data_IF_996723057045
#
_entry.id   IF_996723057045
#
_cell.length_a   1.000
_cell.length_b   1.000
_cell.length_c   1.000
_cell.angle_alpha   90.00
_cell.angle_beta   90.00
_cell.angle_gamma   90.00
#
_symmetry.space_group_name_H-M   'P 1'
#
loop_
_entity.id
_entity.type
_entity.pdbx_description
1 polymer ?
#
# COMPACT_ATOMS: atom_id res chain seq x y z
N UNK A 1 -3.96 -8.65 33.07
CA UNK A 1 -4.82 -7.80 31.59
C UNK A 1 -3.44 -7.53 30.83
N UNK A 2 -2.41 -6.33 31.56
CA UNK A 2 -1.59 -6.09 30.85
C UNK A 2 -0.72 -6.89 29.64
N UNK A 3 -0.58 -8.04 30.42
CA UNK A 3 0.61 -9.00 29.26
C UNK A 3 -0.60 -9.44 28.40
N UNK A 4 -1.51 -9.87 28.32
CA UNK A 4 -2.42 -10.02 27.24
C UNK A 4 -3.05 -9.19 26.38
N UNK A 5 -2.68 -7.93 26.92
CA UNK A 5 -3.06 -7.07 26.13
C UNK A 5 -1.57 -6.54 25.48
N UNK A 6 -0.56 -7.11 25.75
CA UNK A 6 0.64 -6.80 25.05
C UNK A 6 0.75 -7.89 24.17
N UNK A 7 0.36 -8.50 23.94
CA UNK A 7 0.38 -9.79 23.43
C UNK A 7 -0.63 -9.54 22.13
N UNK A 8 -1.36 -8.85 22.06
CA UNK A 8 -2.73 -8.42 21.49
C UNK A 8 -2.42 -7.26 20.17
N UNK A 9 -1.30 -6.35 21.17
CA UNK A 9 -0.53 -5.08 20.72
C UNK A 9 0.43 -5.71 19.38
N UNK A 10 1.46 -6.36 19.46
CA UNK A 10 2.49 -6.97 19.34
C UNK A 10 1.96 -8.04 18.14
N UNK A 11 0.94 -8.79 18.25
CA UNK A 11 0.20 -9.60 16.61
C UNK A 11 -0.86 -8.69 16.12
N UNK A 12 -1.13 -7.09 16.17
CA UNK A 12 -1.73 -6.03 15.33
C UNK A 12 -0.60 -5.85 14.81
N UNK A 13 0.57 -5.28 15.49
CA UNK A 13 2.21 -4.66 14.64
C UNK A 13 2.15 -5.98 13.31
N UNK A 14 2.37 -7.26 13.91
CA UNK A 14 2.73 -8.23 12.87
C UNK A 14 1.44 -8.26 11.93
N UNK A 15 0.16 -8.10 12.14
CA UNK A 15 -1.10 -8.06 10.93
C UNK A 15 -0.43 -6.70 10.39
N UNK A 16 -0.11 -5.49 10.55
CA UNK A 16 -0.16 -4.21 10.05
C UNK A 16 1.10 -4.31 9.13
N UNK A 17 2.41 -5.47 9.66
CA UNK A 17 3.55 -5.46 8.90
C UNK A 17 3.49 -6.14 7.09
N UNK A 18 2.39 -7.61 7.78
CA UNK A 18 1.63 -8.53 6.57
C UNK A 18 0.82 -7.70 5.89
N UNK A 19 0.13 -6.54 6.22
CA UNK A 19 -0.45 -5.77 5.73
C UNK A 19 0.13 -4.96 4.60
N UNK A 20 1.02 -4.03 5.03
CA UNK A 20 2.00 -2.91 4.47
C UNK A 20 3.04 -3.77 3.11
N UNK A 21 3.17 -5.15 3.66
CA UNK A 21 4.40 -6.04 2.30
C UNK A 21 3.21 -6.26 1.46
N UNK A 22 2.16 -6.71 1.48
CA UNK A 22 1.38 -7.25 0.08
C UNK A 22 0.25 -6.42 0.02
N UNK A 23 -0.05 -4.75 0.75
CA UNK A 23 -0.64 -4.02 -0.26
C UNK A 23 0.61 -3.12 -1.48
N UNK A 24 1.54 -2.98 -0.89
CA UNK A 24 3.03 -2.56 -1.62
C UNK A 24 3.12 -3.53 -2.91
N UNK A 25 3.26 -4.83 -2.80
CA UNK A 25 3.17 -5.88 -3.98
C UNK A 25 2.16 -6.03 -4.50
N UNK A 26 0.78 -5.40 -3.73
CA UNK A 26 -0.47 -5.46 -4.76
C UNK A 26 -0.60 -4.72 -5.80
N UNK A 27 -0.27 -3.21 -4.86
CA UNK A 27 -0.26 -2.16 -6.05
C UNK A 27 1.14 -2.26 -6.95
N UNK A 28 2.51 -2.74 -6.72
CA UNK A 28 2.98 -2.73 -7.66
C UNK A 28 2.69 -3.79 -8.75
N UNK A 29 2.28 -4.65 -8.47
CA UNK A 29 1.46 -5.31 -9.40
C UNK A 29 0.16 -4.98 -10.56
N UNK A 30 -0.56 -4.42 -9.58
CA UNK A 30 -1.85 -3.19 -10.28
C UNK A 30 -1.35 -2.56 -10.84
N UNK A 31 0.23 -1.91 -10.38
CA UNK A 31 0.66 -0.17 -11.01
C UNK A 31 -0.99 0.95 -10.45
N UNK A 32 -0.70 0.69 -9.21
CA UNK A 32 -2.10 1.69 -8.66
C UNK A 32 -1.02 2.89 -7.92
N UNK A 33 -0.11 2.92 -7.54
CA UNK A 33 0.98 3.30 -7.26
C UNK A 33 1.04 4.97 -8.24
N UNK A 34 1.67 5.76 -6.83
CA UNK A 34 2.16 7.20 -7.29
C UNK A 34 2.87 7.68 -9.09
N UNK A 35 3.37 6.42 -8.84
CA UNK A 35 4.47 6.53 -10.21
C UNK A 35 3.90 5.88 -11.59
N UNK A 36 2.19 5.50 -11.27
CA UNK A 36 1.78 4.60 -12.06
C UNK A 36 1.12 6.19 -12.76
N UNK A 37 1.35 7.62 -12.79
CA UNK A 37 1.01 8.45 -13.51
C UNK A 37 1.64 8.73 -14.70
N UNK A 38 3.06 8.10 -14.42
CA UNK A 38 4.15 8.24 -15.76
C UNK A 38 3.75 6.79 -16.73
N UNK A 39 3.36 5.45 -15.87
CA UNK A 39 2.87 4.77 -16.99
C UNK A 39 1.83 5.04 -17.70
N UNK A 40 0.75 5.69 -17.46
CA UNK A 40 -0.10 6.66 -18.07
C UNK A 40 0.29 7.47 -18.98
N UNK A 41 1.15 8.20 -18.91
CA UNK A 41 1.71 8.95 -20.04
C UNK A 41 2.59 8.61 -21.00
N UNK A 42 3.58 7.44 -20.99
CA UNK A 42 4.16 6.74 -21.51
C UNK A 42 3.67 6.34 -23.04
N UNK A 43 2.65 6.22 -23.20
CA UNK A 43 2.16 5.99 -25.05
C UNK A 43 1.82 7.48 -25.30
N UNK A 44 1.81 8.07 -25.08
CA UNK A 44 1.44 9.92 -25.12
C UNK A 44 3.12 10.50 -25.92
N UNK A 45 3.96 10.03 -25.26
CA UNK A 45 5.18 9.98 -26.10
C UNK A 45 5.94 9.21 -26.33
N UNK A 46 5.61 8.06 -27.20
CA UNK A 46 5.51 7.01 -27.88
C UNK A 46 6.21 5.82 -26.95
N UNK A 47 6.30 5.70 -25.90
CA UNK A 47 7.23 4.67 -25.39
C UNK A 47 5.80 3.87 -25.02
N UNK A 48 5.43 3.10 -25.74
CA UNK A 48 4.70 1.02 -25.40
C UNK A 48 5.36 0.63 -24.25
N UNK A 49 4.25 0.08 -23.44
CA UNK A 49 4.90 -0.64 -22.31
C UNK A 49 3.91 -1.44 -22.46
N UNK A 50 4.59 -3.16 -21.47
CA UNK A 50 3.76 -4.42 -21.03
C UNK A 50 3.56 -4.09 -19.44
N UNK A 51 2.75 -2.62 -18.69
CA UNK A 51 2.99 -2.64 -17.49
C UNK A 51 1.28 -2.76 -17.52
N UNK A 52 1.10 -3.54 -15.94
CA UNK A 52 -0.70 -3.40 -15.66
C UNK A 52 -0.41 -1.71 -15.29
N UNK A 53 -2.11 -1.40 -15.63
CA UNK A 53 -2.47 -0.29 -15.84
C UNK A 53 -4.03 -0.42 -14.77
N UNK A 54 -4.27 -0.25 -13.96
CA UNK A 54 -4.98 0.10 -12.77
C UNK A 54 -4.58 1.26 -12.10
N UNK A 55 -5.26 2.94 -12.31
CA UNK A 55 -5.87 3.45 -11.39
C UNK A 55 -7.34 3.68 -11.39
N UNK A 56 -7.42 3.46 -10.38
CA UNK A 56 -8.97 4.15 -9.98
C UNK A 56 -9.45 5.54 -9.50
N UNK A 57 -8.52 5.21 -8.26
CA UNK A 57 -8.28 6.28 -7.82
C UNK A 57 -6.79 6.30 -6.96
N UNK A 58 -5.92 7.21 -5.93
CA UNK A 58 -4.90 7.21 -5.42
C UNK A 58 -5.02 5.98 -4.54
N UNK A 59 -4.15 5.40 -3.94
CA UNK A 59 -4.12 4.23 -3.24
C UNK A 59 -4.73 4.30 -1.90
N UNK A 60 -4.10 5.38 -1.11
CA UNK A 60 -4.91 5.56 -0.31
C UNK A 60 -6.42 5.37 -0.08
N UNK A 61 -6.92 6.22 -1.22
CA UNK A 61 -8.24 6.12 -1.33
C UNK A 61 -9.02 4.64 -1.41
N UNK A 62 -8.31 3.90 -2.22
CA UNK A 62 -8.24 2.46 -2.92
C UNK A 62 -8.44 1.58 -1.97
N UNK A 63 -7.19 1.52 -0.92
CA UNK A 63 -7.22 0.46 0.06
C UNK A 63 -8.07 1.18 0.92
N UNK A 64 -8.56 2.17 1.01
CA UNK A 64 -9.54 2.46 2.11
C UNK A 64 -10.72 2.58 2.12
N UNK A 65 -10.86 2.32 0.85
CA UNK A 65 -12.87 1.56 0.42
C UNK A 65 -12.46 0.42 0.52
N UNK A 66 -11.96 -0.58 -0.03
CA UNK A 66 -11.97 -2.31 -0.40
C UNK A 66 -11.67 -2.14 1.15
N UNK A 67 -11.35 -1.70 2.24
CA UNK A 67 -10.75 -2.29 3.54
C UNK A 67 -12.20 -1.61 4.59
N UNK A 68 -13.04 -0.98 3.82
CA UNK A 68 -14.19 -0.40 4.29
C UNK A 68 -15.35 -1.30 3.91
N UNK A 69 -15.40 -1.95 2.73
CA UNK A 69 -16.19 -2.51 2.16
C UNK A 69 -15.88 -4.29 3.53
N UNK A 70 -14.46 -4.61 3.22
CA UNK A 70 -14.46 -5.62 3.94
C UNK A 70 -15.11 -5.69 5.74
N UNK A 71 -14.98 -4.05 5.96
CA UNK A 71 -15.17 -3.54 7.52
C UNK A 71 -16.36 -3.93 7.68
N UNK A 72 -17.29 -3.65 6.43
CA UNK A 72 -18.80 -3.40 6.31
C UNK A 72 -19.19 -4.80 6.37
N UNK A 73 -19.24 -5.53 5.46
CA UNK A 73 -19.55 -7.16 5.60
C UNK A 73 -18.57 -7.74 7.06
N UNK A 74 -17.71 -7.79 7.44
CA UNK A 74 -17.28 -8.20 8.88
C UNK A 74 -18.66 -7.90 9.92
N UNK A 75 -18.64 -6.32 9.96
CA UNK A 75 -19.63 -5.73 10.98
C UNK A 75 -20.76 -6.84 11.29
N UNK A 76 -21.68 -6.82 9.64
CA UNK A 76 -22.77 -7.39 9.37
C UNK A 76 -23.02 -8.93 10.03
N UNK A 77 -21.41 -9.27 9.51
CA UNK A 77 -21.84 -10.77 9.98
C UNK A 77 -21.24 -11.59 11.50
N UNK A 78 -20.57 -10.48 11.92
CA UNK A 78 -20.58 -10.31 13.47
C UNK A 78 -21.94 -10.20 14.19
N UNK A 79 -22.66 -9.37 13.73
CA UNK A 79 -24.00 -8.82 13.87
C UNK A 79 -24.81 -10.18 13.98
N UNK A 80 -24.82 -11.19 13.28
CA UNK A 80 -25.62 -12.09 13.17
C UNK A 80 -24.96 -13.27 13.72
N UNK A 81 -23.94 -13.39 14.31
CA UNK A 81 -23.53 -14.00 15.30
C UNK A 81 -22.32 -15.34 14.57
N UNK A 82 -22.09 -15.08 13.64
CA UNK A 82 -20.76 -15.73 12.68
C UNK A 82 -19.66 -16.01 13.54
N UNK A 83 -18.96 -17.42 13.17
CA UNK A 83 -17.63 -17.51 13.80
C UNK A 83 -16.48 -16.54 13.23
N UNK A 84 -15.61 -15.97 13.73
CA UNK A 84 -14.92 -14.78 13.59
C UNK A 84 -13.89 -15.14 12.28
N UNK A 85 -13.10 -16.30 12.67
CA UNK A 85 -12.21 -16.52 11.74
C UNK A 85 -12.94 -16.65 10.66
N UNK A 86 -14.41 -17.18 10.01
CA UNK A 86 -14.90 -17.05 9.40
C UNK A 86 -15.47 -15.65 8.31
N UNK A 87 -15.86 -14.87 9.49
CA UNK A 87 -15.89 -13.93 9.30
C UNK A 87 -15.13 -13.12 8.28
N UNK A 88 -13.92 -13.27 8.74
CA UNK A 88 -12.41 -12.62 8.48
C UNK A 88 -11.89 -13.27 7.07
N UNK A 89 -12.13 -14.00 6.44
CA UNK A 89 -12.07 -14.66 5.46
C UNK A 89 -12.99 -13.98 4.97
N UNK A 90 -14.31 -14.46 4.44
CA UNK A 90 -15.36 -13.95 3.90
C UNK A 90 -15.44 -12.37 3.82
N UNK A 91 -15.28 -11.84 4.28
CA UNK A 91 -15.11 -10.31 4.32
C UNK A 91 -13.97 -10.53 3.73
N UNK A 92 -13.08 -10.38 3.53
CA UNK A 92 -11.81 -10.25 2.60
C UNK A 92 -11.61 -10.08 1.52
N UNK A 93 -12.49 -11.60 1.62
CA UNK A 93 -12.90 -12.23 -0.18
C UNK A 93 -13.56 -11.32 -0.70
N UNK A 94 -14.59 -10.75 0.03
CA UNK A 94 -16.01 -9.81 -1.16
C UNK A 94 -14.98 -8.63 -0.96
N UNK A 95 -14.83 -7.87 -0.95
CA UNK A 95 -13.59 -6.90 -0.68
C UNK A 95 -12.68 -7.16 -2.38
N UNK A 96 -12.12 -8.27 -1.88
CA UNK A 96 -11.42 -8.88 -3.03
C UNK A 96 -11.34 -8.75 -4.21
N UNK A 97 -12.98 -9.36 -4.72
CA UNK A 97 -13.71 -9.95 -5.53
C UNK A 97 -14.13 -8.35 -6.40
N UNK A 98 -14.72 -7.36 -5.66
CA UNK A 98 -14.82 -6.09 -6.15
C UNK A 98 -13.50 -5.01 -6.45
N UNK A 99 -12.12 -5.72 -5.86
CA UNK A 99 -11.10 -4.89 -6.08
C UNK A 99 -10.62 -5.64 -7.80
N UNK A 100 -11.33 -6.66 -7.73
CA UNK A 100 -10.23 -7.64 -9.12
C UNK A 100 -11.45 -7.24 -10.27
N UNK A 101 -12.66 -6.62 -10.17
CA UNK A 101 -13.27 -6.47 -10.60
C UNK A 101 -13.02 -5.05 -11.24
N UNK A 102 -12.85 -3.80 -10.65
CA UNK A 102 -12.37 -2.51 -10.72
C UNK A 102 -11.42 -2.88 -11.45
N UNK A 103 -10.01 -3.84 -11.04
CA UNK A 103 -8.69 -3.63 -11.36
C UNK A 103 -8.96 -4.30 -13.37
N UNK A 104 -9.74 -5.28 -13.71
CA UNK A 104 -10.02 -5.42 -14.78
C UNK A 104 -10.56 -4.21 -15.78
N UNK A 105 -11.72 -3.92 -15.53
CA UNK A 105 -12.40 -2.92 -15.75
C UNK A 105 -11.15 -1.42 -16.31
N UNK A 106 -10.88 -1.15 -15.25
CA UNK A 106 -9.83 0.12 -15.29
C UNK A 106 -9.06 -0.43 -16.59
N UNK A 107 -7.80 -1.45 -16.26
CA UNK A 107 -7.35 -1.66 -17.20
C UNK A 107 -7.63 -1.62 -18.54
N UNK A 108 -8.92 -2.48 -19.51
CA UNK A 108 -9.28 -2.32 -20.90
C UNK A 108 -9.57 -0.77 -20.77
N UNK A 109 -10.03 -0.14 -20.05
CA UNK A 109 -11.12 1.08 -19.86
C UNK A 109 -9.72 1.96 -20.35
N UNK A 110 -8.69 2.24 -19.55
CA UNK A 110 -7.20 2.90 -19.99
C UNK A 110 -6.74 2.63 -21.26
N UNK A 111 -6.35 1.28 -21.82
CA UNK A 111 -5.51 0.71 -22.55
C UNK A 111 -6.87 1.08 -23.99
N UNK A 112 -7.98 0.98 -24.28
CA UNK A 112 -8.67 1.33 -25.18
C UNK A 112 -8.72 3.06 -25.17
N UNK A 113 -8.43 3.23 -24.44
CA UNK A 113 -8.33 5.19 -24.58
C UNK A 113 -6.60 5.50 -24.95
N UNK A 114 -5.72 4.97 -24.98
CA UNK A 114 -4.59 4.85 -25.20
C UNK A 114 -4.38 4.33 -26.37
N UNK A 115 -5.46 3.90 -27.27
CA UNK A 115 -5.82 3.32 -28.51
C UNK A 115 -5.17 4.25 -29.88
N UNK A 116 -5.34 5.85 -29.33
CA UNK A 116 -4.75 6.51 -30.05
C UNK A 116 -3.32 6.87 -30.36
N UNK A 117 -2.67 6.23 -29.62
CA UNK A 117 -1.02 6.36 -29.37
C UNK A 117 -0.58 4.77 -29.67
N UNK A 118 -1.54 4.32 -30.10
CA UNK A 118 -1.08 2.64 -30.53
C UNK A 118 -0.53 2.06 -29.74
N UNK A 119 -0.99 2.09 -28.37
CA UNK A 119 -0.83 1.04 -27.14
C UNK A 119 -1.31 -0.25 -27.48
N UNK A 120 -1.09 -1.07 -27.42
CA UNK A 120 -2.00 -2.31 -27.40
C UNK A 120 -2.11 -3.03 -26.48
N UNK A 121 -3.79 -3.37 -26.26
CA UNK A 121 -4.12 -4.21 -25.31
C UNK A 121 -3.29 -5.81 -24.80
N UNK A 122 -2.41 -5.91 -24.02
CA UNK A 122 -2.30 -7.13 -24.25
C UNK A 122 -2.62 -8.04 -23.03
N UNK A 123 -3.56 -8.82 -23.40
CA UNK A 123 -4.24 -9.96 -22.86
C UNK A 123 -4.19 -10.55 -21.38
N UNK A 124 -2.24 -10.61 -22.41
CA UNK A 124 -1.57 -12.02 -21.45
C UNK A 124 -1.38 -11.25 -19.88
N UNK A 125 -0.91 -9.71 -19.85
CA UNK A 125 -1.08 -8.93 -18.39
C UNK A 125 -2.65 -9.22 -18.27
N UNK A 126 -3.94 -9.36 -18.22
CA UNK A 126 -5.24 -9.59 -17.45
C UNK A 126 -5.04 -10.89 -16.91
N UNK A 127 -4.22 -12.23 -17.76
CA UNK A 127 -4.65 -13.44 -17.26
C UNK A 127 -2.76 -13.75 -15.81
N UNK A 128 -1.72 -13.10 -16.02
CA UNK A 128 -0.93 -12.85 -15.25
C UNK A 128 -1.21 -12.14 -13.95
N UNK A 129 -1.31 -10.67 -14.25
CA UNK A 129 -1.45 -9.52 -13.04
C UNK A 129 -2.72 -9.90 -12.37
N UNK A 130 -3.93 -10.50 -12.79
CA UNK A 130 -5.16 -10.22 -11.93
C UNK A 130 -4.96 -11.05 -10.50
N UNK A 131 -4.39 -12.29 -11.12
CA UNK A 131 -4.29 -13.51 -9.74
C UNK A 131 -3.72 -13.11 -8.82
N UNK A 132 -2.54 -13.03 -9.21
CA UNK A 132 -1.12 -12.27 -8.32
C UNK A 132 -1.96 -11.01 -7.48
N UNK A 133 -2.43 -9.67 -7.85
CA UNK A 133 -2.93 -8.84 -7.33
C UNK A 133 -4.15 -9.66 -6.26
N UNK A 134 -4.99 -10.27 -7.09
CA UNK A 134 -5.91 -10.53 -6.06
C UNK A 134 -5.11 -11.06 -4.91
N UNK A 135 -4.65 -12.31 -5.22
CA UNK A 135 -4.27 -13.44 -3.67
C UNK A 135 -3.14 -11.81 -2.68
N UNK A 136 -2.22 -11.07 -3.08
CA UNK A 136 -1.50 -9.74 -2.24
C UNK A 136 -3.30 -9.19 -1.45
N UNK A 137 -3.60 -8.48 -2.48
CA UNK A 137 -5.11 -7.61 -1.79
C UNK A 137 -5.81 -8.49 -1.08
N UNK A 138 -6.23 -9.83 -1.36
CA UNK A 138 -6.50 -10.63 -0.12
C UNK A 138 -5.61 -10.59 0.82
N UNK A 139 -4.60 -10.86 1.25
CA UNK A 139 -3.68 -11.33 2.31
C UNK A 139 -3.53 -9.65 3.12
N UNK A 140 -3.12 -8.22 2.62
CA UNK A 140 -3.78 -7.29 3.01
C UNK A 140 -5.19 -7.06 3.30
N UNK A 141 -6.29 -7.20 2.98
CA UNK A 141 -7.34 -7.00 3.40
C UNK A 141 -7.71 -7.77 4.65
N UNK A 142 -7.11 -8.90 4.64
CA UNK A 142 -7.47 -10.01 5.61
C UNK A 142 -6.66 -9.51 7.01
N UNK A 143 -5.51 -9.00 6.61
CA UNK A 143 -4.67 -8.54 7.95
C UNK A 143 -5.23 -7.16 8.13
N UNK A 144 -5.81 -6.01 7.50
CA UNK A 144 -6.61 -5.30 7.52
C UNK A 144 -7.75 -4.84 8.64
N UNK A 145 -8.40 -6.21 8.20
CA UNK A 145 -9.59 -6.14 9.16
C UNK A 145 -9.55 -7.15 10.28
N UNK A 146 -8.52 -8.14 10.06
CA UNK A 146 -8.27 -8.56 11.56
C UNK A 146 -7.92 -7.54 12.65
N UNK A 147 -6.59 -6.51 12.18
CA UNK A 147 -6.29 -5.71 12.92
C UNK A 147 -6.95 -4.84 13.35
N UNK A 148 -7.92 -4.12 12.92
CA UNK A 148 -8.91 -3.71 12.64
C UNK A 148 -9.99 -4.30 14.04
N UNK A 149 -10.58 -5.53 14.03
CA UNK A 149 -11.21 -6.44 14.58
C UNK A 149 -10.78 -6.19 15.80
N UNK A 150 -9.51 -6.85 16.02
CA UNK A 150 -8.68 -6.49 17.52
C UNK A 150 -8.70 -5.04 18.29
N UNK A 151 -8.77 -4.26 17.23
CA UNK A 151 -8.63 -2.70 17.90
C UNK A 151 -10.39 -2.63 18.42
N UNK A 152 -11.57 -2.70 17.89
CA UNK A 152 -12.67 -2.62 18.10
C UNK A 152 -13.35 -3.41 19.27
N UNK A 153 -12.56 -4.74 18.81
CA UNK A 153 -13.72 -6.05 19.91
C UNK A 153 -12.83 -6.67 20.96
N UNK A 154 -11.66 -6.82 20.35
CA UNK A 154 -10.34 -7.47 21.91
C UNK A 154 -9.69 -7.03 22.60
N UNK A 155 -9.17 -5.93 22.13
CA UNK A 155 -8.55 -4.94 23.53
C UNK A 155 -9.57 -4.79 24.79
N UNK A 156 -9.10 -4.96 25.62
CA UNK A 156 -9.60 -4.14 27.35
C UNK A 156 -10.19 -3.11 27.08
N UNK A 157 -9.63 -1.66 26.27
CA UNK A 157 -9.99 -0.72 26.08
C UNK A 157 -9.99 -0.70 24.70
N UNK A 158 -10.99 -0.91 24.27
CA UNK A 158 -11.57 -1.36 22.50
C UNK A 158 -11.89 0.30 21.99
N UNK A 159 -11.35 0.41 20.43
CA UNK A 159 -12.18 1.38 19.97
C UNK A 159 -13.73 1.77 20.25
N UNK A 160 -13.86 2.37 20.36
CA UNK A 160 -16.05 2.65 20.95
C UNK A 160 -16.30 3.49 19.02
N UNK A 161 -15.66 2.66 18.31
CA UNK A 161 -15.84 3.76 16.44
C UNK A 161 -16.13 2.03 15.96
N UNK A 162 -17.48 2.01 15.09
CA UNK A 162 -17.93 1.44 14.13
C UNK A 162 -16.49 0.97 13.40
N UNK A 163 -16.75 -0.64 13.30
CA UNK A 163 -15.43 -1.12 12.49
C UNK A 163 -15.15 -0.91 11.04
N UNK A 164 -16.80 -0.58 10.18
CA UNK A 164 -16.20 0.11 9.23
C UNK A 164 -15.45 1.16 9.24
N UNK A 165 -15.65 1.98 9.72
CA UNK A 165 -15.41 2.89 10.01
C UNK A 165 -13.44 2.99 10.61
N UNK A 166 -13.33 2.26 11.48
CA UNK A 166 -11.72 1.77 11.96
C UNK A 166 -11.38 1.55 10.59
N UNK A 167 -11.72 0.52 9.79
CA UNK A 167 -11.22 -0.19 8.35
C UNK A 167 -11.01 1.16 7.72
N UNK A 168 -11.54 1.78 7.41
CA UNK A 168 -11.37 2.83 6.32
C UNK A 168 -10.15 3.84 6.81
N UNK A 169 -10.10 3.97 7.89
CA UNK A 169 -8.35 4.69 8.11
C UNK A 169 -7.59 4.38 8.26
N UNK A 170 -7.33 2.71 9.40
CA UNK A 170 -6.38 1.93 9.17
C UNK A 170 -6.14 1.85 7.37
N UNK A 171 -7.04 1.75 6.35
CA UNK A 171 -6.99 0.97 4.78
C UNK A 171 -6.35 2.47 4.47
N UNK A 172 -6.94 3.78 4.52
CA UNK A 172 -6.30 5.03 4.49
C UNK A 172 -4.51 5.08 4.72
N UNK A 173 -4.50 5.24 6.26
CA UNK A 173 -3.09 5.24 6.69
C UNK A 173 -2.59 4.44 5.81
N UNK A 174 -2.62 2.91 5.43
CA UNK A 174 -1.79 2.14 5.02
C UNK A 174 -1.78 2.25 3.32
N UNK A 175 -2.88 2.66 2.96
CA UNK A 175 -2.59 3.58 1.36
C UNK A 175 -1.13 3.91 0.98
N UNK A 176 -1.55 5.52 2.37
CA UNK A 176 -0.66 6.81 2.16
C UNK A 176 0.83 6.07 2.75
N UNK A 177 1.25 4.85 3.37
CA UNK A 177 2.56 4.59 3.37
C UNK A 177 2.90 3.69 2.17
N UNK A 178 2.21 3.02 1.72
CA UNK A 178 2.80 2.47 0.91
C UNK A 178 3.36 3.35 -0.59
N UNK A 179 1.82 4.05 -0.64
CA UNK A 179 2.54 5.28 -1.53
C UNK A 179 3.93 6.63 -1.47
N UNK A 180 4.11 6.81 0.08
CA UNK A 180 5.11 7.04 0.65
C UNK A 180 6.40 7.07 1.01
N UNK A 181 6.56 5.35 1.13
CA UNK A 181 7.81 4.79 1.16
C UNK A 181 8.19 3.91 0.26
N UNK A 182 7.24 3.06 -0.14
CA UNK A 182 7.32 1.62 -1.17
C UNK A 182 7.89 2.54 -2.51
N UNK A 183 6.44 3.44 -2.72
CA UNK A 183 6.41 3.68 -4.63
C UNK A 183 7.94 4.60 -4.65
N UNK A 184 9.18 4.84 -3.86
CA UNK A 184 10.33 5.23 -4.30
C UNK A 184 11.12 4.00 -4.95
N UNK A 185 11.05 2.70 -4.95
CA UNK A 185 11.30 1.50 -5.08
C UNK A 185 11.00 1.20 -6.20
N UNK A 186 9.88 1.37 -6.88
CA UNK A 186 9.07 1.48 -8.11
C UNK A 186 8.96 2.41 -8.74
N UNK A 187 8.98 3.62 -8.50
CA UNK A 187 9.14 4.96 -9.42
C UNK A 187 10.48 5.24 -9.24
N UNK A 188 11.26 5.54 -8.62
CA UNK A 188 13.12 6.39 -8.55
C UNK A 188 13.84 4.70 -8.83
N UNK A 189 13.70 4.12 -8.53
CA UNK A 189 14.64 2.48 -8.69
C UNK A 189 14.62 1.97 -9.99
N UNK A 190 13.22 1.38 -10.40
CA UNK A 190 12.74 0.72 -11.37
C UNK A 190 11.91 1.26 -12.75
N UNK A 191 11.26 1.83 -12.44
CA UNK A 191 10.59 2.77 -13.61
C UNK A 191 11.43 3.26 -14.77
N UNK A 192 12.55 4.23 -13.57
CA UNK A 192 13.07 5.27 -14.19
C UNK A 192 15.02 4.49 -14.01
N UNK A 193 15.06 3.16 -14.01
CA UNK A 193 16.74 2.89 -13.81
C UNK A 193 17.40 3.65 -14.98
N UNK A 194 17.31 4.07 -16.52
CA UNK A 194 18.07 4.98 -17.07
C UNK A 194 18.48 5.84 -16.26
N UNK A 195 17.83 7.00 -15.72
CA UNK A 195 18.19 8.32 -15.08
C UNK A 195 19.04 7.98 -13.51
N UNK A 196 19.77 8.86 -13.45
CA UNK A 196 21.13 8.95 -12.25
C UNK A 196 20.15 8.42 -11.01
N UNK A 197 20.41 7.68 -10.17
CA UNK A 197 20.00 7.40 -9.13
C UNK A 197 19.68 8.59 -7.80
N UNK A 198 18.90 8.66 -7.39
CA UNK A 198 18.83 9.77 -6.37
C UNK A 198 18.50 11.36 -7.57
N UNK A 199 18.39 11.51 -8.53
CA UNK A 199 17.93 12.82 -9.39
C UNK A 199 16.45 12.44 -9.05
N UNK A 200 16.01 13.69 -8.64
CA UNK A 200 14.58 13.88 -8.53
C UNK A 200 14.26 14.37 -9.85
N UNK A 201 13.16 13.22 -10.21
CA UNK A 201 12.66 13.33 -11.77
C UNK A 201 11.97 14.35 -12.28
N UNK A 202 13.03 14.85 -13.47
CA UNK A 202 12.30 16.40 -13.64
C UNK A 202 10.60 16.39 -14.85
N UNK A 203 10.05 17.03 -14.60
CA UNK A 203 8.28 17.01 -15.16
C UNK A 203 9.05 16.86 -16.90
N UNK A 204 10.14 17.49 -17.06
CA UNK A 204 10.57 16.84 -18.71
C UNK A 204 10.66 15.59 -19.24
N UNK A 205 11.10 14.95 -18.36
CA UNK A 205 10.89 13.53 -18.39
C UNK A 205 9.89 12.10 -18.27
N UNK A 206 8.73 12.81 -18.07
CA UNK A 206 7.95 12.15 -17.25
C UNK A 206 7.38 11.36 -18.57
N UNK A 207 6.99 9.77 -18.17
CA UNK A 207 6.44 8.84 -19.40
C UNK A 207 7.73 8.20 -19.94
N UNK A 208 9.04 8.64 -19.83
CA UNK A 208 10.07 8.53 -20.14
C UNK A 208 10.67 6.80 -19.33
N UNK A 209 9.62 5.90 -19.65
CA UNK A 209 9.81 4.73 -18.60
C UNK A 209 10.75 4.10 -19.25
N UNK A 210 11.28 2.92 -18.26
CA UNK A 210 12.13 2.40 -18.77
C UNK A 210 10.89 0.74 -19.20
N UNK A 211 11.00 0.35 -20.26
CA UNK A 211 10.37 -0.59 -20.69
C UNK A 211 10.21 -1.89 -21.66
N UNK A 212 11.77 -2.00 -21.55
CA UNK A 212 12.71 -3.40 -21.43
C UNK A 212 13.75 -3.66 -20.42
N UNK A 213 13.96 -4.87 -20.13
CA UNK A 213 14.58 -5.76 -19.18
C UNK A 213 15.77 -6.38 -20.04
N UNK A 214 16.94 -7.14 -19.18
CA UNK A 214 17.85 -8.06 -19.71
C UNK A 214 17.29 -8.77 -20.52
N UNK A 215 15.76 -9.90 -20.53
CA UNK A 215 15.38 -10.49 -20.76
C UNK A 215 13.97 -10.31 -21.89
N UNK A 216 13.90 -9.03 -21.90
CA UNK A 216 12.46 -8.30 -23.51
C UNK A 216 11.85 -7.16 -22.54
N UNK A 217 10.15 -7.65 -22.97
CA UNK A 217 9.41 -6.19 -22.39
C UNK A 217 9.40 -6.63 -20.70
N UNK A 218 9.89 -4.95 -20.10
CA UNK A 218 9.23 -5.71 -18.46
C UNK A 218 7.51 -5.10 -18.15
N UNK A 219 6.96 -5.79 -17.45
CA UNK A 219 6.00 -6.05 -16.80
C UNK A 219 5.47 -5.86 -15.05
N UNK A 220 4.43 -5.52 -15.08
CA UNK A 220 4.64 -4.97 -13.24
C UNK A 220 4.88 -6.33 -12.11
N UNK A 221 5.05 -7.51 -12.96
CA UNK A 221 5.47 -8.77 -11.61
C UNK A 221 6.68 -8.66 -11.75
N UNK A 222 7.47 -8.57 -12.84
CA UNK A 222 8.87 -7.92 -12.61
C UNK A 222 9.45 -6.57 -11.68
N UNK A 223 8.44 -5.79 -11.54
CA UNK A 223 8.21 -4.18 -10.77
C UNK A 223 8.29 -5.43 -9.49
N UNK A 224 7.06 -5.72 -9.47
CA UNK A 224 6.79 -6.60 -7.96
C UNK A 224 7.20 -7.44 -7.44
N UNK A 225 8.78 -8.01 -8.13
CA UNK A 225 9.86 -9.07 -7.86
C UNK A 225 10.73 -8.22 -7.24
N UNK A 226 11.14 -7.10 -8.15
CA UNK A 226 12.09 -5.89 -7.55
C UNK A 226 12.06 -5.43 -5.78
N UNK A 227 10.68 -4.63 -5.60
CA UNK A 227 9.90 -4.31 -4.48
C UNK A 227 9.72 -5.42 -3.93
N UNK A 228 9.45 -6.98 -3.89
CA UNK A 228 9.43 -7.43 -2.65
C UNK A 228 10.76 -7.66 -1.62
N UNK A 229 11.74 -7.66 -2.35
CA UNK A 229 12.71 -7.12 -1.86
C UNK A 229 12.97 -6.17 -0.79
N UNK A 230 12.28 -4.94 -1.43
CA UNK A 230 12.68 -3.56 -0.64
C UNK A 230 11.83 -2.70 -0.48
N UNK A 231 10.70 -2.57 -0.95
CA UNK A 231 10.01 -1.36 -1.03
C UNK A 231 8.77 -2.28 -0.36
N UNK A 232 8.15 -3.16 -0.01
CA UNK A 232 7.43 -4.06 -0.04
C UNK A 232 7.98 -4.37 2.05
N UNK A 233 9.11 -4.82 2.31
CA UNK A 233 9.58 -5.09 3.75
C UNK A 233 9.68 -3.92 3.93
N UNK A 234 9.83 -2.48 3.86
CA UNK A 234 10.01 -1.32 4.18
C UNK A 234 8.67 -0.37 4.29
N UNK A 235 7.51 -0.58 3.68
CA UNK A 235 6.47 -0.67 3.64
C UNK A 235 5.59 -1.08 4.92
N UNK A 236 5.77 -2.51 4.58
CA UNK A 236 5.23 -3.40 6.21
C UNK A 236 6.04 -2.61 7.24
N UNK A 237 7.59 -2.84 7.39
CA UNK A 237 8.04 -2.55 8.40
C UNK A 237 7.39 -0.52 9.39
N UNK A 238 7.41 0.33 8.38
CA UNK A 238 7.19 1.65 8.71
C UNK A 238 5.48 1.45 9.37
N UNK A 239 4.31 0.69 8.72
CA UNK A 239 3.23 0.75 9.03
C UNK A 239 3.12 -0.37 10.16
N UNK A 240 3.97 -1.54 10.52
CA UNK A 240 3.90 -1.94 11.39
C UNK A 240 4.17 -1.18 12.52
N UNK A 241 5.58 -0.22 12.67
CA UNK A 241 5.95 0.30 13.96
C UNK A 241 5.21 1.45 14.33
N UNK A 242 4.25 1.87 13.60
CA UNK A 242 3.59 3.11 13.33
C UNK A 242 2.13 2.24 14.10
N UNK A 243 1.19 1.42 14.00
CA UNK A 243 0.48 0.69 14.40
C UNK A 243 1.17 0.35 15.95
N UNK A 244 2.50 -0.57 16.46
CA UNK A 244 2.86 -0.84 17.86
C UNK A 244 3.14 0.25 18.60
N UNK A 245 3.71 1.22 18.25
CA UNK A 245 4.20 2.28 18.86
C UNK A 245 2.92 3.25 19.17
N UNK A 246 1.83 3.40 18.11
CA UNK A 246 0.32 4.02 18.95
C UNK A 246 -0.16 3.24 20.37
N UNK A 247 -0.58 2.16 19.69
CA UNK A 247 -0.75 1.37 20.88
C UNK A 247 -0.14 1.11 22.10
N UNK A 248 1.04 0.83 22.16
CA UNK A 248 2.07 0.78 23.20
C UNK A 248 2.08 1.82 23.55
N UNK A 249 2.51 2.83 23.39
CA UNK A 249 2.28 4.08 24.35
C UNK A 249 1.52 4.41 25.06
N UNK A 250 -0.05 4.34 24.48
CA UNK A 250 -1.19 4.13 25.74
C UNK A 250 -1.20 2.75 26.80
N UNK A 251 -1.05 1.54 25.96
CA UNK A 251 -1.08 0.97 27.09
C UNK A 251 -0.06 1.13 28.16
N UNK A 252 1.22 1.26 28.03
CA UNK A 252 2.23 1.35 28.99
C UNK A 252 2.74 2.52 29.50
N UNK A 253 1.73 3.67 29.24
CA UNK A 253 1.82 5.00 30.03
C UNK A 253 0.31 5.53 30.42
N UNK A 254 -0.36 4.39 30.09
CA UNK A 254 -1.86 5.58 30.18
C UNK A 254 -2.26 6.62 29.20
N UNK A 255 -3.40 6.83 29.38
CA UNK A 255 -3.88 8.09 28.45
C UNK A 255 -3.16 9.50 28.56
N UNK A 256 -2.68 9.97 29.48
CA UNK A 256 -1.98 11.37 29.76
C UNK A 256 -0.24 11.46 29.17
N UNK A 257 0.29 10.04 29.99
CA UNK A 257 2.04 9.56 29.40
C UNK A 257 1.48 9.30 28.03
N UNK A 258 0.55 8.55 27.75
CA UNK A 258 0.97 8.08 25.84
C UNK A 258 0.57 8.85 24.96
N UNK A 259 -0.04 9.86 25.34
CA UNK A 259 -0.30 11.24 24.52
C UNK A 259 1.33 12.15 24.76
N UNK A 260 2.13 12.01 25.86
CA UNK A 260 3.49 13.06 26.20
C UNK A 260 4.00 12.26 25.58
N UNK A 261 4.49 10.82 25.72
CA UNK A 261 5.80 9.74 24.99
C UNK A 261 5.17 9.94 23.76
N UNK A 262 3.85 9.82 22.95
CA UNK A 262 3.85 10.10 21.47
C UNK A 262 4.25 11.35 20.74
N UNK A 263 3.62 12.52 21.40
CA UNK A 263 4.42 13.66 21.44
C UNK A 263 5.80 13.36 21.02
N UNK A 264 6.78 13.41 22.26
CA UNK A 264 8.03 13.41 22.10
C UNK A 264 9.08 12.51 20.60
N UNK A 265 8.19 11.37 20.62
CA UNK A 265 8.02 10.37 19.23
C UNK A 265 8.10 11.17 17.98
N UNK A 266 7.26 11.65 18.22
CA UNK A 266 7.03 12.44 16.87
C UNK A 266 7.95 13.69 16.25
N UNK A 267 8.20 14.61 17.10
CA UNK A 267 9.24 15.43 17.49
C UNK A 267 10.43 14.59 17.08
N UNK A 268 11.04 13.61 18.15
CA UNK A 268 12.10 12.80 17.67
C UNK A 268 12.06 12.65 16.33
N UNK A 269 10.94 11.81 15.68
CA UNK A 269 11.23 11.54 14.41
C UNK A 269 11.59 12.37 13.35
N UNK A 270 10.57 13.51 13.38
CA UNK A 270 11.04 14.99 12.85
C UNK A 270 12.18 15.70 12.77
N UNK A 271 13.16 15.69 14.20
CA UNK A 271 14.62 15.88 14.02
C UNK A 271 15.15 14.94 12.80
N UNK A 272 14.60 13.73 13.10
CA UNK A 272 15.93 12.19 12.32
C UNK A 272 15.57 12.66 11.39
N UNK A 273 14.28 12.94 10.46
CA UNK A 273 14.47 13.12 9.10
C UNK A 273 15.06 14.69 8.51
N UNK A 274 14.98 15.30 9.35
CA UNK A 274 15.70 16.32 9.08
C UNK A 274 17.14 16.31 9.24
N UNK A 275 18.06 15.60 10.34
CA UNK A 275 19.02 15.43 10.32
C UNK A 275 19.51 14.04 8.86
N UNK A 276 18.92 13.34 8.47
CA UNK A 276 18.78 12.74 7.30
C UNK A 276 18.52 13.29 6.42
N UNK A 277 17.44 14.32 5.88
CA UNK A 277 17.99 15.28 4.86
C UNK A 277 18.68 15.83 4.47
N UNK A 278 19.30 16.70 5.68
CA UNK A 278 20.60 17.76 5.80
C UNK A 278 21.94 16.75 5.26
N UNK A 279 21.99 15.75 5.36
CA UNK A 279 23.23 14.63 5.29
C UNK A 279 23.13 14.38 4.16
N UNK A 280 21.89 13.92 3.36
CA UNK A 280 21.42 13.29 1.73
C UNK A 280 22.11 14.50 1.11
N UNK A 281 21.73 15.35 1.62
CA UNK A 281 22.04 16.77 0.34
C UNK A 281 23.44 17.19 0.81
N UNK A 282 24.19 16.89 1.74
CA UNK A 282 25.46 17.19 1.86
C UNK A 282 26.29 15.97 0.82
N UNK A 283 25.84 14.42 1.07
CA UNK A 283 26.77 13.80 0.03
C UNK A 283 26.48 13.92 -1.53
N UNK A 284 24.83 13.62 -1.94
CA UNK A 284 24.43 13.28 -3.24
C UNK A 284 24.24 15.11 -4.11
N UNK A 285 24.23 15.53 -3.01
CA UNK A 285 24.14 17.20 -3.83
C UNK A 285 22.57 17.92 -3.51
N UNK A 286 22.30 19.54 -4.02
CA UNK A 286 21.28 19.82 -3.73
C UNK A 286 20.20 19.15 -5.05
N UNK A 287 18.42 19.25 -5.13
CA UNK A 287 17.85 18.79 -5.81
C UNK A 287 18.10 19.86 -7.20
N UNK A 288 18.29 19.26 -8.61
CA UNK A 288 18.62 19.69 -9.71
C UNK A 288 17.23 20.66 -9.61
N UNK A 289 16.61 21.88 -9.76
CA UNK A 289 15.95 22.37 -10.47
C UNK A 289 15.95 22.40 -11.84
#
# INVERSE_FOLDING_TARGET
MEIFNMFLVILMGLFAIIAGIFEDLESDVASTSNPNSQVQLAPQIGNLHKLFNRAVSGEPLLVGSMATISGAVAYTLIYIHQPVLLVLIISSLVATIVQVIFSITSYMGRITSQALYNQPLFMDMLYKHIPTSAAHAFISLFSITTLSYIMVYSLTQPIQVALPIVTFFVGIMLGSIGSAVGDIFYGAEKLYQHHEFGSGIPVSVNGHITTKSALGSENSIDMAKFCSKFGGPISGLCFGIIIFLNFWTFLVFGIVGGLIVGLILVIFLIILNYVLERNARLIYGKYGE
#
